data_IF_854368912623
#
_entry.id   IF_854368912623
#
_cell.length_a   1.000
_cell.length_b   1.000
_cell.length_c   1.000
_cell.angle_alpha   90.00
_cell.angle_beta   90.00
_cell.angle_gamma   90.00
#
_symmetry.space_group_name_H-M   'P 1'
#
loop_
_entity.id
_entity.type
_entity.pdbx_description
1 polymer ?
#
# COMPACT_ATOMS: atom_id res chain seq x y z
N UNK A 1 19.66 -71.14 -23.77
CA UNK A 1 19.39 -71.85 -24.62
C UNK A 1 18.39 -73.03 -23.50
N UNK A 2 17.24 -73.15 -23.41
CA UNK A 2 16.16 -72.27 -24.07
C UNK A 2 15.56 -71.74 -23.51
N UNK A 3 14.58 -70.13 -23.32
CA UNK A 3 13.18 -70.51 -24.16
C UNK A 3 11.90 -70.68 -23.23
N UNK A 4 10.87 -69.75 -23.84
CA UNK A 4 10.09 -69.27 -23.19
C UNK A 4 8.70 -70.46 -22.30
N UNK A 5 7.97 -70.02 -21.80
CA UNK A 5 6.39 -69.67 -21.97
C UNK A 5 5.58 -68.92 -21.09
N UNK A 6 5.41 -67.61 -21.51
CA UNK A 6 4.57 -66.78 -20.69
C UNK A 6 3.20 -67.22 -20.77
N UNK A 7 2.53 -66.72 -19.35
CA UNK A 7 1.29 -67.29 -19.03
C UNK A 7 0.43 -65.62 -19.18
N UNK A 8 -0.16 -65.81 -20.09
CA UNK A 8 -0.90 -64.30 -20.69
C UNK A 8 -2.50 -64.40 -20.22
N UNK A 9 -2.60 -63.63 -18.75
CA UNK A 9 -3.46 -63.47 -18.31
C UNK A 9 -4.21 -62.61 -18.47
N UNK A 10 -5.35 -62.69 -19.03
CA UNK A 10 -6.55 -61.27 -19.54
C UNK A 10 -7.21 -61.57 -17.87
N UNK A 11 -7.57 -60.36 -17.47
CA UNK A 11 -8.05 -59.68 -16.39
C UNK A 11 -8.10 -58.45 -16.81
N UNK A 12 -9.08 -57.55 -17.59
CA UNK A 12 -10.73 -56.89 -17.09
C UNK A 12 -10.01 -55.93 -16.45
N UNK A 13 -10.39 -54.81 -17.11
CA UNK A 13 -10.50 -53.14 -16.54
C UNK A 13 -11.83 -52.70 -15.70
N UNK A 14 -11.93 -52.53 -14.34
CA UNK A 14 -12.20 -52.04 -13.67
C UNK A 14 -12.25 -51.08 -13.97
N UNK A 15 -13.48 -50.20 -14.59
CA UNK A 15 -13.21 -48.49 -14.44
C UNK A 15 -14.04 -48.11 -13.46
N UNK A 16 -13.15 -47.43 -12.66
CA UNK A 16 -13.73 -46.67 -11.12
C UNK A 16 -14.10 -45.34 -11.82
N UNK A 17 -15.45 -45.22 -12.05
CA UNK A 17 -16.04 -43.86 -12.49
C UNK A 17 -16.61 -43.44 -10.45
N UNK A 18 -15.30 -42.53 -10.31
CA UNK A 18 -16.46 -42.07 -9.15
C UNK A 18 -16.49 -40.62 -9.07
N UNK A 19 -17.37 -40.15 -8.33
CA UNK A 19 -18.22 -39.00 -8.91
C UNK A 19 -17.65 -37.59 -8.36
N UNK A 20 -16.72 -36.66 -9.23
CA UNK A 20 -16.75 -35.36 -9.36
C UNK A 20 -17.37 -34.77 -8.10
N UNK A 21 -17.26 -34.56 -6.70
CA UNK A 21 -17.75 -34.37 -5.66
C UNK A 21 -17.35 -32.48 -6.14
N UNK A 22 -18.27 -31.84 -6.66
CA UNK A 22 -18.05 -30.06 -6.80
C UNK A 22 -18.13 -29.63 -5.38
N UNK A 23 -17.19 -29.38 -5.07
CA UNK A 23 -16.93 -28.65 -3.93
C UNK A 23 -17.05 -27.16 -3.73
N UNK A 24 -18.35 -26.83 -3.67
CA UNK A 24 -18.42 -25.27 -3.62
C UNK A 24 -17.81 -24.89 -2.56
N UNK A 25 -16.75 -24.24 -2.53
CA UNK A 25 -15.65 -23.17 -2.16
C UNK A 25 -16.55 -22.00 -1.77
N UNK A 26 -16.91 -21.81 -0.39
CA UNK A 26 -17.46 -20.36 -0.56
C UNK A 26 -16.40 -19.15 -0.95
N UNK A 27 -16.28 -18.55 -1.67
CA UNK A 27 -15.39 -17.68 -1.97
C UNK A 27 -15.77 -16.40 -0.71
N UNK A 28 -15.11 -16.92 0.82
CA UNK A 28 -14.59 -15.58 0.98
C UNK A 28 -13.89 -13.96 0.63
N UNK A 29 -15.01 -13.03 0.13
CA UNK A 29 -14.66 -12.36 -0.85
C UNK A 29 -13.43 -11.92 -0.38
N UNK A 30 -12.62 -12.29 -1.43
CA UNK A 30 -11.21 -11.60 -1.12
C UNK A 30 -11.38 -9.98 -1.52
N UNK A 31 -11.15 -9.41 -0.54
CA UNK A 31 -11.10 -7.96 -0.77
C UNK A 31 -9.88 -7.38 -2.01
N UNK A 32 -10.27 -6.69 -2.64
CA UNK A 32 -9.48 -6.24 -3.83
C UNK A 32 -8.00 -5.92 -3.10
N UNK A 33 -6.83 -6.82 -3.60
CA UNK A 33 -5.94 -6.52 -3.60
C UNK A 33 -5.34 -5.28 -4.53
N UNK A 34 -5.06 -4.20 -3.44
CA UNK A 34 -4.61 -2.97 -4.14
C UNK A 34 -3.40 -3.20 -4.72
N UNK A 35 -2.80 -3.21 -6.39
CA UNK A 35 -1.94 -3.72 -6.89
C UNK A 35 -0.85 -2.73 -6.20
N UNK A 36 0.50 -3.60 -5.56
CA UNK A 36 1.42 -2.60 -5.01
C UNK A 36 2.64 -3.06 -6.05
N UNK A 37 3.41 -1.59 -6.02
CA UNK A 37 4.71 -2.04 -6.81
C UNK A 37 6.20 -2.47 -5.74
N UNK A 38 7.18 -3.40 -6.35
CA UNK A 38 8.16 -3.53 -5.46
C UNK A 38 8.93 -2.20 -4.86
N UNK A 39 9.29 -2.42 -3.95
CA UNK A 39 10.18 -0.82 -3.47
C UNK A 39 11.55 -1.01 -4.05
N UNK A 40 11.83 0.49 -5.14
CA UNK A 40 12.59 0.38 -5.99
C UNK A 40 13.25 1.69 -5.55
N UNK A 41 14.08 1.90 -6.51
CA UNK A 41 14.92 2.93 -6.07
C UNK A 41 14.69 4.46 -7.12
N UNK A 42 13.86 4.30 -7.25
CA UNK A 42 12.91 5.14 -8.82
C UNK A 42 12.07 5.94 -7.48
N UNK A 43 11.77 7.18 -7.61
CA UNK A 43 10.91 7.97 -6.69
C UNK A 43 9.49 8.19 -6.80
N UNK A 44 8.91 7.79 -5.93
CA UNK A 44 7.49 7.20 -6.34
C UNK A 44 6.17 9.04 -6.41
N UNK A 45 5.89 9.81 -7.59
CA UNK A 45 5.60 10.94 -7.37
C UNK A 45 4.57 11.30 -6.45
N UNK A 46 4.30 12.71 -5.93
CA UNK A 46 3.18 12.84 -5.31
C UNK A 46 2.16 13.71 -5.88
N UNK A 47 1.22 13.51 -5.78
CA UNK A 47 -0.34 13.99 -6.64
C UNK A 47 -1.27 14.79 -5.35
N UNK A 48 -1.73 15.68 -6.10
CA UNK A 48 -2.87 16.34 -4.91
C UNK A 48 -4.49 15.26 -5.59
N UNK A 49 -4.10 14.06 -4.84
CA UNK A 49 -4.99 13.39 -5.12
C UNK A 49 -5.90 13.01 -3.65
N UNK A 50 -6.87 13.37 -2.98
CA UNK A 50 -7.37 13.29 -2.01
C UNK A 50 -7.52 11.80 -1.56
N UNK A 51 -7.28 11.15 -0.60
CA UNK A 51 -7.53 9.67 -0.61
C UNK A 51 -7.86 9.07 0.75
N UNK A 52 -9.15 8.39 0.75
CA UNK A 52 -8.90 7.89 2.16
C UNK A 52 -8.15 6.43 2.16
N UNK A 53 -8.02 6.12 4.13
CA UNK A 53 -6.79 5.23 4.18
C UNK A 53 -6.40 4.17 3.77
N UNK A 54 -7.66 3.60 2.72
CA UNK A 54 -7.78 2.24 1.99
C UNK A 54 -6.93 2.88 0.27
N UNK A 55 -6.14 3.84 0.28
CA UNK A 55 -6.01 4.43 -0.92
C UNK A 55 -6.93 4.50 -2.00
N UNK A 56 -8.39 4.16 -1.31
CA UNK A 56 -9.69 5.09 -2.28
C UNK A 56 -9.31 6.70 -2.68
N UNK A 57 -9.66 6.78 -4.04
CA UNK A 57 -9.58 8.49 -4.13
C UNK A 57 -10.90 9.09 -3.78
N UNK A 58 -11.05 9.86 -4.06
CA UNK A 58 -12.11 11.33 -2.70
C UNK A 58 -12.24 12.25 -4.26
N UNK A 59 -13.40 11.99 -5.65
CA UNK A 59 -12.67 12.96 -6.52
C UNK A 59 -13.26 14.05 -6.38
N UNK A 60 -14.41 14.09 -5.16
CA UNK A 60 -15.34 15.30 -4.86
C UNK A 60 -14.31 16.62 -4.30
N UNK A 61 -12.97 15.82 -3.65
CA UNK A 61 -12.38 17.01 -3.02
C UNK A 61 -11.47 17.61 -3.66
N UNK A 62 -11.73 19.10 -4.37
CA UNK A 62 -10.58 19.32 -5.16
C UNK A 62 -9.05 20.27 -4.89
N UNK A 63 -8.38 20.20 -5.09
CA UNK A 63 -6.91 20.28 -5.12
C UNK A 63 -7.46 21.77 -4.60
N UNK A 64 -6.07 22.14 -3.21
CA UNK A 64 -5.87 23.73 -3.10
C UNK A 64 -4.75 24.37 -3.21
N UNK A 65 -3.83 23.38 -2.86
CA UNK A 65 -2.01 23.93 -3.32
C UNK A 65 -1.43 23.76 -4.37
N UNK A 66 -0.13 24.19 -4.30
CA UNK A 66 0.75 23.95 -5.69
C UNK A 66 1.24 23.00 -5.61
N UNK A 67 1.74 22.63 -4.29
CA UNK A 67 3.25 21.60 -3.79
C UNK A 67 2.92 20.27 -4.28
N UNK A 68 4.25 19.96 -5.01
CA UNK A 68 4.80 18.99 -5.40
C UNK A 68 6.06 17.92 -4.92
N UNK A 69 6.30 16.80 -5.15
CA UNK A 69 7.29 15.98 -4.48
C UNK A 69 7.38 14.52 -5.26
N UNK A 70 8.37 13.85 -4.24
CA UNK A 70 8.54 12.42 -5.09
C UNK A 70 9.16 12.09 -3.33
N UNK A 71 8.31 10.67 -3.51
CA UNK A 71 8.92 9.01 -2.19
C UNK A 71 10.43 8.68 -2.77
N UNK A 72 11.01 8.28 -2.13
CA UNK A 72 12.13 7.57 -2.06
C UNK A 72 12.03 6.09 -1.20
N UNK A 73 11.26 5.09 -1.45
CA UNK A 73 10.63 4.37 -0.39
C UNK A 73 11.67 3.38 -0.44
N UNK A 74 12.30 2.56 1.11
CA UNK A 74 13.08 1.59 1.04
C UNK A 74 12.74 0.91 2.31
N UNK A 75 13.15 -0.28 1.99
CA UNK A 75 12.74 -1.58 3.06
C UNK A 75 13.64 -2.82 3.50
N UNK A 76 13.95 -3.03 4.42
CA UNK A 76 15.06 -3.79 4.88
C UNK A 76 14.44 -4.35 6.48
N UNK A 77 14.53 -5.50 6.51
CA UNK A 77 14.08 -6.92 7.45
C UNK A 77 12.89 -6.21 8.54
N UNK A 78 11.86 -6.04 7.57
CA UNK A 78 10.42 -5.53 8.27
C UNK A 78 10.55 -4.29 8.63
N UNK A 79 11.33 -3.43 8.34
CA UNK A 79 11.30 -1.34 8.70
C UNK A 79 10.98 -1.17 7.15
N UNK A 80 10.24 -0.35 6.89
CA UNK A 80 10.04 0.46 5.70
C UNK A 80 10.48 1.80 6.02
N UNK A 81 11.34 2.53 5.07
CA UNK A 81 11.41 4.00 5.37
C UNK A 81 10.73 4.65 4.23
N UNK A 82 10.51 5.84 4.35
CA UNK A 82 9.94 6.78 3.29
C UNK A 82 10.97 8.40 3.19
N UNK A 83 11.54 8.18 2.34
CA UNK A 83 12.72 9.91 2.34
C UNK A 83 11.33 11.03 1.17
N UNK A 84 10.97 11.66 2.31
CA UNK A 84 9.93 12.63 0.97
C UNK A 84 10.50 13.87 0.68
N UNK A 85 10.87 14.07 -0.36
CA UNK A 85 11.27 15.29 -0.99
C UNK A 85 10.02 16.16 -1.49
N UNK A 86 10.04 17.29 -0.85
CA UNK A 86 8.65 18.46 -0.68
C UNK A 86 8.74 19.78 -1.47
N UNK A 87 8.31 20.25 -2.68
CA UNK A 87 8.43 21.64 -2.66
C UNK A 87 6.97 22.46 -3.63
N UNK A 88 6.86 23.85 -3.60
CA UNK A 88 6.03 24.49 -3.71
C UNK A 88 5.18 24.43 -2.76
N UNK A 89 5.28 24.01 -1.14
CA UNK A 89 4.55 24.11 -0.31
C UNK A 89 4.64 25.73 0.46
N UNK A 90 3.84 25.84 1.00
CA UNK A 90 3.37 27.03 1.81
C UNK A 90 4.98 27.76 2.61
N UNK A 91 5.51 28.48 2.22
CA UNK A 91 6.90 28.74 3.00
C UNK A 91 6.92 28.93 4.59
N UNK A 92 7.66 28.53 5.13
CA UNK A 92 7.91 28.29 6.86
C UNK A 92 6.63 27.49 7.14
N UNK A 93 6.35 26.90 6.58
CA UNK A 93 4.73 25.77 6.61
C UNK A 93 5.39 24.63 7.55
N UNK A 94 4.42 23.92 8.34
CA UNK A 94 5.18 22.60 9.10
C UNK A 94 3.48 21.80 8.42
N UNK A 95 3.97 20.99 7.50
CA UNK A 95 3.17 19.55 6.97
C UNK A 95 2.94 18.65 7.92
N UNK A 96 2.36 17.84 8.05
CA UNK A 96 2.41 16.58 8.60
C UNK A 96 2.26 15.73 7.53
N UNK A 97 3.59 14.42 7.41
CA UNK A 97 3.55 13.50 6.66
C UNK A 97 3.55 12.13 7.13
N UNK A 98 2.69 11.43 6.92
CA UNK A 98 2.09 10.00 7.21
C UNK A 98 2.55 8.93 6.15
N UNK A 99 3.18 7.75 7.07
CA UNK A 99 3.08 6.39 6.33
C UNK A 99 2.44 5.22 6.45
N UNK A 100 1.60 5.14 5.78
CA UNK A 100 0.36 4.76 6.29
C UNK A 100 0.76 3.08 5.16
N UNK A 101 0.42 1.81 6.55
CA UNK A 101 0.28 1.06 5.80
C UNK A 101 -1.08 0.07 5.45
N UNK A 102 -1.16 -0.73 4.49
CA UNK A 102 -2.32 -1.55 4.58
C UNK A 102 -2.63 -2.88 3.81
N UNK A 103 -3.24 -3.92 4.00
CA UNK A 103 -4.70 -3.78 4.64
C UNK A 103 -4.29 -3.11 6.03
N UNK A 104 -5.15 -2.05 6.01
CA UNK A 104 -5.95 -1.51 7.51
C UNK A 104 -6.45 -2.72 8.77
N UNK A 105 -6.13 -2.58 10.07
CA UNK A 105 -7.19 -3.28 10.82
C UNK A 105 -8.88 -2.41 10.33
N UNK A 106 -9.62 -3.46 10.38
CA UNK A 106 -10.66 -2.91 9.96
C UNK A 106 -12.03 -2.00 11.66
N UNK A 107 -11.86 -0.92 11.05
CA UNK A 107 -12.22 -0.02 11.67
C UNK A 107 -11.34 1.35 12.61
N UNK A 108 -10.15 1.21 11.92
CA UNK A 108 -9.38 2.50 12.28
C UNK A 108 -9.18 3.16 11.44
N UNK A 109 -8.86 4.46 11.73
CA UNK A 109 -8.84 6.03 10.89
C UNK A 109 -7.14 5.61 10.09
N UNK A 110 -6.57 6.58 9.71
CA UNK A 110 -4.95 6.80 9.25
C UNK A 110 -4.62 8.29 10.28
N UNK A 111 -5.15 8.65 10.83
CA UNK A 111 -4.73 9.66 11.91
C UNK A 111 -3.19 8.91 12.98
N UNK A 112 -2.72 10.29 13.23
CA UNK A 112 -1.42 9.97 14.26
C UNK A 112 -1.68 9.25 15.26
N UNK A 113 -1.09 7.84 15.86
CA UNK A 113 -1.39 7.22 16.48
C UNK A 113 -2.61 5.90 16.40
N UNK A 114 -2.77 6.17 14.83
CA UNK A 114 -3.72 4.90 14.19
C UNK A 114 -2.66 3.57 13.89
N UNK A 115 -3.20 2.29 14.32
CA UNK A 115 -2.25 1.12 13.87
C UNK A 115 -2.13 1.13 12.05
N UNK A 116 -0.34 1.14 12.53
CA UNK A 116 0.18 1.04 10.77
C UNK A 116 -0.20 2.59 9.97
N UNK A 117 0.38 3.48 11.00
CA UNK A 117 0.16 4.66 10.56
C UNK A 117 1.77 5.45 11.76
N UNK A 118 2.65 5.65 11.25
CA UNK A 118 3.56 6.38 11.70
C UNK A 118 3.17 8.37 10.90
N UNK A 119 3.81 8.85 11.62
CA UNK A 119 3.96 10.24 11.36
C UNK A 119 4.72 10.99 11.87
N UNK A 120 5.16 12.43 10.86
CA UNK A 120 6.24 12.85 11.07
C UNK A 120 6.28 14.26 10.92
N UNK A 121 6.60 15.69 11.60
CA UNK A 121 6.79 16.74 10.61
C UNK A 121 7.24 16.86 9.64
N UNK A 122 6.92 17.44 8.31
CA UNK A 122 7.97 18.02 7.35
C UNK A 122 7.77 19.91 7.53
N UNK A 123 8.92 20.27 7.52
CA UNK A 123 8.84 21.70 7.91
C UNK A 123 9.88 22.16 6.53
N UNK A 124 8.35 23.38 6.01
CA UNK A 124 9.57 23.99 4.81
C UNK A 124 9.98 25.12 4.88
N UNK A 125 10.99 25.93 4.03
CA UNK A 125 12.27 26.61 4.41
C UNK A 125 10.89 28.26 3.81
N UNK A 126 12.06 29.11 3.57
CA UNK A 126 11.39 30.28 2.86
C UNK A 126 11.11 30.22 1.48
N UNK A 127 11.03 29.06 1.02
CA UNK A 127 11.18 28.93 -0.62
C UNK A 127 10.30 27.59 -0.98
N UNK A 128 9.43 27.25 0.72
CA UNK A 128 8.69 26.13 0.14
C UNK A 128 8.92 24.55 0.13
N UNK A 129 10.09 24.70 0.48
CA UNK A 129 11.21 23.33 0.73
C UNK A 129 11.38 22.72 1.69
N UNK A 130 10.71 21.54 1.48
CA UNK A 130 11.72 20.67 3.01
C UNK A 130 11.51 19.19 2.25
N UNK A 131 12.66 18.42 2.94
CA UNK A 131 12.91 17.21 3.13
C UNK A 131 12.66 16.57 4.46
N UNK A 132 12.09 15.41 4.44
CA UNK A 132 11.72 14.64 5.94
C UNK A 132 11.52 13.26 5.67
N UNK A 133 12.80 12.39 6.49
CA UNK A 133 12.39 10.83 6.41
C UNK A 133 11.67 10.42 7.40
N UNK A 134 10.70 9.60 7.39
CA UNK A 134 10.05 8.84 8.08
C UNK A 134 10.17 6.92 7.83
N UNK A 135 10.42 6.72 9.18
CA UNK A 135 10.22 5.14 9.27
C UNK A 135 9.42 4.38 9.82
N UNK A 136 8.70 3.03 9.51
CA UNK A 136 8.05 2.39 10.40
C UNK A 136 8.36 0.77 10.60
N UNK A 137 8.07 0.28 11.75
CA UNK A 137 8.19 -1.06 11.61
C UNK A 137 7.66 -1.49 10.96
N UNK A 138 6.79 -2.62 10.19
CA UNK A 138 6.09 -3.07 9.24
C UNK A 138 5.24 -4.05 10.33
N UNK A 139 3.69 -3.42 9.99
CA UNK A 139 2.50 -4.06 10.70
C UNK A 139 2.85 -5.68 10.45
N UNK A 140 2.31 -6.29 11.39
CA UNK A 140 1.51 -8.09 11.09
C UNK A 140 0.51 -7.90 9.40
N UNK A 141 0.41 -8.56 8.87
CA UNK A 141 -0.45 -8.57 7.77
C UNK A 141 -0.76 -7.08 7.00
N UNK A 142 -0.10 -6.47 6.99
CA UNK A 142 0.02 -5.22 5.82
C UNK A 142 0.92 -5.95 4.88
N UNK A 143 0.37 -5.14 3.63
CA UNK A 143 0.89 -5.99 2.11
C UNK A 143 1.70 -4.97 1.14
N UNK A 144 1.44 -3.54 1.70
CA UNK A 144 1.76 -2.71 1.16
C UNK A 144 1.79 -1.17 1.83
N UNK A 145 2.35 0.10 1.39
CA UNK A 145 2.44 1.30 2.19
C UNK A 145 2.05 2.21 1.00
N UNK A 146 2.07 3.53 1.44
CA UNK A 146 1.64 4.96 0.73
C UNK A 146 2.25 5.96 1.52
N UNK A 147 2.49 7.06 1.09
CA UNK A 147 2.74 8.17 2.10
C UNK A 147 1.57 9.48 1.74
N UNK A 148 0.84 10.22 2.16
CA UNK A 148 0.41 11.46 2.44
C UNK A 148 1.13 12.42 3.13
N UNK A 149 1.04 13.55 2.39
CA UNK A 149 1.86 14.92 2.94
C UNK A 149 0.65 15.74 3.09
N UNK A 150 0.09 16.09 4.13
CA UNK A 150 -0.76 17.02 4.84
C UNK A 150 -0.92 18.49 5.43
N UNK A 151 -1.53 19.35 5.05
CA UNK A 151 -1.12 20.53 5.56
C UNK A 151 -2.62 20.20 6.27
N UNK A 152 -2.81 20.40 8.34
CA UNK A 152 -4.45 20.00 8.57
C UNK A 152 -4.84 21.47 8.28
N UNK A 153 -6.32 21.69 8.61
CA UNK A 153 -7.21 23.12 8.56
C UNK A 153 -7.64 23.08 9.95
N UNK A 154 -7.82 24.38 10.09
CA UNK A 154 -7.98 24.94 11.76
C UNK A 154 -9.88 25.01 11.44
N UNK A 155 -10.07 24.83 10.68
CA UNK A 155 -12.02 24.72 11.03
C UNK A 155 -12.38 23.29 9.75
N UNK A 156 -11.47 22.33 9.18
CA UNK A 156 -12.59 21.57 8.17
C UNK A 156 -11.64 20.42 8.87
N UNK A 157 -12.79 19.49 8.84
CA UNK A 157 -12.14 17.95 8.77
C UNK A 157 -11.45 16.81 7.59
N UNK A 158 -11.41 18.16 6.74
CA UNK A 158 -9.90 17.92 5.17
C UNK A 158 -9.20 19.07 5.38
N UNK A 159 -8.49 18.50 5.46
CA UNK A 159 -6.79 18.99 4.65
C UNK A 159 -7.00 20.10 4.36
N UNK A 160 -6.62 21.46 5.13
CA UNK A 160 -5.93 22.68 3.82
C UNK A 160 -5.26 22.13 2.89
N UNK A 161 -4.49 21.00 2.31
CA UNK A 161 -3.56 21.03 1.40
C UNK A 161 -3.40 19.54 1.63
N UNK A 162 -3.42 18.42 0.51
CA UNK A 162 -3.03 17.05 0.19
C UNK A 162 -2.11 16.47 -0.91
N UNK A 163 -1.55 15.93 -0.68
CA UNK A 163 -0.39 14.92 -1.53
C UNK A 163 0.28 13.88 -1.00
N UNK A 164 -0.75 12.79 -2.35
CA UNK A 164 -0.66 11.60 -1.93
C UNK A 164 0.36 10.74 -2.88
N UNK A 165 0.94 9.77 -2.65
CA UNK A 165 1.36 8.71 -3.49
C UNK A 165 1.00 8.39 -4.53
N UNK A 166 1.45 8.11 -5.87
CA UNK A 166 0.45 8.20 -7.40
C UNK A 166 0.37 6.71 -7.24
N UNK A 167 1.33 5.80 -6.38
CA UNK A 167 1.21 4.38 -5.97
C UNK A 167 1.17 3.71 -5.09
N UNK A 168 0.85 2.75 -4.30
CA UNK A 168 1.04 1.79 -3.26
C UNK A 168 2.59 0.92 -3.71
N UNK A 169 3.33 0.88 -2.92
CA UNK A 169 4.67 0.11 -2.43
C UNK A 169 4.37 -1.08 -1.42
N UNK A 170 5.35 -1.83 -2.13
CA UNK A 170 5.07 -3.28 -1.13
C UNK A 170 5.80 -3.20 0.58
N UNK A 171 4.87 -3.65 1.43
CA UNK A 171 5.30 -3.16 2.78
C UNK A 171 6.24 -4.41 3.13
#
# INVERSE_FOLDING_TARGET
MPEDTLSVTHRIWIQVVAASALAISLALGTAPSANSYPVSASPVPLSQIYRGCDFTPYPHVAPTGYGYGAVEFSRTSGIISARVSFAGGQPNTRYLVRLIEIPRYSGGGCSEGDPGTTTVPLYTDNGGVGIVEITSKVVGGASAAWVLVDLPSERSQTSAEFYTTDILVAA
#
